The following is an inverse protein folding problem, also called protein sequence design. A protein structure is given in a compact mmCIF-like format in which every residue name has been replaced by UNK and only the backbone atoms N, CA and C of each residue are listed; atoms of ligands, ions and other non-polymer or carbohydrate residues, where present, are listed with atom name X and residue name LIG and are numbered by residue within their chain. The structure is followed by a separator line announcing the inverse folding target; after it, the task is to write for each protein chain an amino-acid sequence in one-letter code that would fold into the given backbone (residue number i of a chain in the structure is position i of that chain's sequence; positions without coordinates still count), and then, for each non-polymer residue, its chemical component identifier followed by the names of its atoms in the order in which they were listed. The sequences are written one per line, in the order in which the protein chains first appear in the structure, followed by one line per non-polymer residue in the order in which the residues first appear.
data_IF_792047685852
#
_entry.id   IF_792047685852
#
_cell.length_a   1.000
_cell.length_b   1.000
_cell.length_c   1.000
_cell.angle_alpha   90.00
_cell.angle_beta   90.00
_cell.angle_gamma   90.00
#
_symmetry.space_group_name_H-M   'P 1'
#
loop_
_entity.id
_entity.type
_entity.pdbx_description
1 polymer ?
#
# COMPACT_ATOMS: atom_id res chain seq x y z
N UNK A 1 -1.05 4.06 -0.70
CA UNK A 1 -1.44 4.96 -1.90
C UNK A 1 -2.72 4.88 -2.53
N UNK A 2 -3.44 4.47 -3.24
CA UNK A 2 -4.55 3.56 -3.66
C UNK A 2 -5.32 4.15 -3.20
N UNK A 3 -5.78 3.91 -1.75
CA UNK A 3 -7.05 4.51 -1.24
C UNK A 3 -7.19 5.50 -1.27
N UNK A 4 -6.31 6.62 -1.05
CA UNK A 4 -5.90 8.56 -1.08
C UNK A 4 -6.48 8.84 -2.42
N UNK A 5 -5.94 7.93 -3.42
CA UNK A 5 -6.08 8.42 -4.78
C UNK A 5 -7.87 8.15 -5.30
N UNK A 6 -8.52 6.60 -4.39
CA UNK A 6 -9.61 6.97 -4.83
C UNK A 6 -10.26 7.86 -4.21
N UNK A 7 -10.36 7.96 -2.64
CA UNK A 7 -10.85 9.15 -2.12
C UNK A 7 -10.90 10.62 -2.30
N UNK A 8 -9.87 10.99 -2.66
CA UNK A 8 -9.63 12.10 -3.52
C UNK A 8 -10.47 12.59 -4.82
N UNK A 9 -11.35 11.49 -5.62
CA UNK A 9 -11.79 11.44 -6.00
C UNK A 9 -13.94 11.56 -6.17
N UNK A 10 -13.77 11.45 -4.57
CA UNK A 10 -14.70 11.51 -3.55
C UNK A 10 -15.15 12.63 -2.86
N UNK A 11 -16.45 12.90 -2.54
CA UNK A 11 -17.05 13.74 -1.72
C UNK A 11 -16.88 13.53 -0.20
N UNK A 12 -16.02 14.68 0.67
CA UNK A 12 -16.38 14.28 1.64
C UNK A 12 -16.95 13.72 2.73
N UNK A 13 -18.13 13.26 2.61
CA UNK A 13 -19.11 13.27 2.99
C UNK A 13 -19.30 11.53 2.90
N UNK A 14 -18.71 11.49 1.79
CA UNK A 14 -18.88 9.66 1.24
C UNK A 14 -17.92 8.81 1.73
N UNK A 15 -16.38 9.71 2.25
CA UNK A 15 -15.30 9.39 2.03
C UNK A 15 -15.28 8.00 3.63
N UNK A 16 -15.96 8.42 4.59
CA UNK A 16 -16.08 7.23 5.58
C UNK A 16 -16.05 6.04 4.83
N UNK A 17 -17.63 5.81 4.43
CA UNK A 17 -17.87 5.05 3.92
C UNK A 17 -17.69 4.40 2.96
N UNK A 18 -16.47 4.79 1.56
CA UNK A 18 -16.22 4.95 0.67
C UNK A 18 -14.71 3.80 1.33
N UNK A 19 -13.92 4.36 2.42
CA UNK A 19 -12.74 4.03 2.90
C UNK A 19 -13.05 2.67 3.38
N UNK A 20 -14.82 2.45 4.21
CA UNK A 20 -14.70 1.34 4.89
C UNK A 20 -14.83 -0.04 3.82
N UNK A 21 -15.20 0.45 3.03
CA UNK A 21 -15.67 -0.91 1.65
C UNK A 21 -14.08 -1.10 0.92
N UNK A 22 -13.67 0.01 0.77
CA UNK A 22 -11.89 -0.12 0.28
C UNK A 22 -11.44 -0.95 1.33
N UNK A 23 -11.48 -1.00 2.52
CA UNK A 23 -10.83 -1.57 3.83
C UNK A 23 -11.37 -3.19 3.54
N UNK A 24 -12.60 -3.23 3.30
CA UNK A 24 -13.02 -4.71 2.91
C UNK A 24 -12.53 -5.62 1.87
N UNK A 25 -12.21 -4.73 0.81
CA UNK A 25 -11.16 -5.30 -0.30
C UNK A 25 -10.16 -6.01 -0.17
N UNK A 26 -9.23 -4.85 0.92
CA UNK A 26 -8.02 -4.96 0.93
C UNK A 26 -7.60 -6.58 2.19
N UNK A 27 -8.64 -6.08 3.04
CA UNK A 27 -8.25 -7.00 4.09
C UNK A 27 -9.18 -8.20 4.18
N UNK A 28 -10.05 -8.74 3.22
CA UNK A 28 -10.93 -9.93 3.04
C UNK A 28 -9.79 -10.80 3.45
N UNK A 29 -9.87 -12.09 3.72
CA UNK A 29 -9.65 -13.33 4.05
C UNK A 29 -8.90 -13.75 2.81
N UNK A 30 -10.14 -14.28 1.83
CA UNK A 30 -10.03 -14.52 0.42
C UNK A 30 -10.13 -13.67 -0.63
N UNK A 31 -9.63 -14.26 -1.62
CA UNK A 31 -9.70 -13.20 -3.07
C UNK A 31 -10.78 -13.73 -3.61
N UNK A 32 -12.20 -14.61 -3.40
CA UNK A 32 -13.37 -14.64 -3.62
C UNK A 32 -14.32 -13.47 -2.64
N UNK A 33 -13.71 -13.50 -1.71
CA UNK A 33 -14.55 -12.20 -0.51
C UNK A 33 -13.95 -10.81 -0.87
N UNK A 34 -12.73 -10.68 -1.37
CA UNK A 34 -12.07 -9.44 -2.04
C UNK A 34 -13.03 -8.86 -3.37
N UNK A 35 -13.14 -10.26 -4.13
CA UNK A 35 -14.05 -9.71 -5.57
C UNK A 35 -15.29 -9.39 -4.98
N UNK A 36 -15.67 -10.13 -4.15
CA UNK A 36 -17.37 -9.64 -3.98
C UNK A 36 -17.84 -8.22 -3.39
N UNK A 37 -16.35 -7.80 -2.30
CA UNK A 37 -16.40 -6.80 -1.74
C UNK A 37 -16.18 -5.60 -2.80
N UNK A 38 -15.25 -5.73 -3.96
CA UNK A 38 -14.38 -5.25 -4.88
C UNK A 38 -15.96 -4.82 -5.94
N UNK A 39 -16.91 -5.95 -6.43
CA UNK A 39 -17.90 -5.63 -7.38
C UNK A 39 -19.02 -4.72 -5.99
N UNK A 40 -19.55 -4.93 -4.62
CA UNK A 40 -20.04 -3.87 -4.52
C UNK A 40 -19.97 -2.65 -4.16
N UNK A 41 -18.37 -2.25 -4.07
CA UNK A 41 -17.76 -0.78 -4.15
C UNK A 41 -18.43 -0.12 -5.69
N UNK A 42 -18.17 -1.17 -6.81
CA UNK A 42 -18.26 -0.52 -7.71
C UNK A 42 -19.93 -0.21 -7.86
N UNK A 43 -20.92 -0.61 -7.74
CA UNK A 43 -22.33 -1.20 -7.73
C UNK A 43 -22.81 0.02 -7.14
N UNK A 44 -22.74 0.28 -5.80
CA UNK A 44 -22.57 1.54 -5.21
C UNK A 44 -21.86 2.87 -5.45
N UNK A 45 -21.08 2.74 -6.09
CA UNK A 45 -20.29 3.79 -6.70
C UNK A 45 -20.25 4.29 -8.32
N UNK A 46 -20.37 3.53 -8.93
CA UNK A 46 -20.09 3.55 -10.28
C UNK A 46 -21.11 4.61 -11.33
N UNK A 47 -22.51 4.41 -10.52
CA UNK A 47 -23.51 5.45 -11.45
C UNK A 47 -23.25 6.77 -10.98
N UNK A 48 -22.87 7.38 -9.64
CA UNK A 48 -22.46 8.91 -9.05
C UNK A 48 -21.15 9.13 -9.06
N UNK A 49 -20.23 8.68 -9.00
CA UNK A 49 -18.75 8.29 -8.99
C UNK A 49 -17.45 7.78 -9.87
N UNK A 50 -17.97 7.89 -11.05
CA UNK A 50 -17.60 7.03 -11.99
C UNK A 50 -15.68 6.76 -12.14
N UNK A 51 -15.26 8.05 -11.92
CA UNK A 51 -13.82 8.34 -12.13
C UNK A 51 -13.23 7.79 -10.67
N UNK A 52 -14.36 7.77 -9.62
CA UNK A 52 -13.45 6.93 -8.38
C UNK A 52 -13.11 5.58 -8.66
N UNK A 53 -14.54 4.98 -9.69
CA UNK A 53 -14.75 3.25 -9.90
C UNK A 53 -13.43 2.90 -10.45
N UNK A 54 -13.50 3.96 -11.65
CA UNK A 54 -12.07 3.50 -12.94
C UNK A 54 -11.05 3.89 -12.56
N UNK A 55 -10.58 4.41 -11.14
CA UNK A 55 -9.22 4.77 -10.74
C UNK A 55 -9.28 3.25 -10.22
N UNK A 56 -10.01 2.88 -9.24
CA UNK A 56 -9.47 1.49 -8.30
C UNK A 56 -9.61 0.50 -9.51
N UNK A 57 -10.20 0.19 -10.84
CA UNK A 57 -10.60 -0.40 -11.99
C UNK A 57 -8.89 -0.81 -12.49
N UNK A 58 -8.24 0.65 -13.09
CA UNK A 58 -7.12 0.63 -13.65
C UNK A 58 -6.15 -0.50 -13.04
N UNK A 59 -5.87 -0.41 -11.80
CA UNK A 59 -5.29 -1.36 -10.87
C UNK A 59 -6.16 -3.15 -10.83
N UNK A 60 -6.57 -3.01 -10.88
CA UNK A 60 -7.62 -4.39 -10.60
C UNK A 60 -6.76 -5.90 -10.38
N UNK A 61 -5.81 -6.08 -11.58
CA UNK A 61 -4.74 -7.18 -12.03
C UNK A 61 -3.75 -7.03 -10.87
N UNK A 62 -3.02 -5.78 -10.55
CA UNK A 62 -2.43 -6.01 -9.04
C UNK A 62 -2.87 -5.86 -7.89
N UNK A 63 -4.13 -5.60 -7.79
CA UNK A 63 -4.29 -5.27 -6.48
C UNK A 63 -4.86 -6.51 -5.64
N UNK A 64 -5.11 -7.63 -6.54
CA UNK A 64 -5.49 -8.89 -6.11
C UNK A 64 -4.28 -10.03 -6.30
N UNK A 65 -2.89 -9.49 -6.89
CA UNK A 65 -1.52 -10.57 -7.21
C UNK A 65 -1.04 -10.70 -5.93
N UNK A 66 -1.39 -9.87 -4.51
CA UNK A 66 -0.94 -10.34 -3.09
C UNK A 66 -1.55 -11.42 -2.87
N UNK A 67 -2.58 -12.00 -2.89
CA UNK A 67 -3.24 -13.53 -2.70
C UNK A 67 -2.37 -14.36 -3.21
N UNK A 68 -1.54 -14.55 -4.14
CA UNK A 68 -0.41 -15.49 -4.36
C UNK A 68 0.79 -15.53 -3.79
N UNK A 69 0.68 -14.74 -2.64
CA UNK A 69 2.24 -15.12 -1.94
C UNK A 69 1.36 -15.24 -0.49
N UNK A 70 2.21 -15.55 0.55
CA UNK A 70 2.39 -16.43 2.23
C UNK A 70 1.41 -15.13 2.50
N UNK A 71 -0.11 -16.06 3.29
CA UNK A 71 -0.78 -15.05 4.15
C UNK A 71 -0.12 -14.37 5.19
N UNK A 72 0.89 -15.03 5.75
CA UNK A 72 1.77 -14.40 6.77
C UNK A 72 2.75 -12.62 6.12
N UNK A 73 2.89 -12.67 4.92
CA UNK A 73 3.36 -11.51 4.32
C UNK A 73 2.13 -10.40 3.80
N UNK A 74 0.78 -11.07 4.17
CA UNK A 74 -0.07 -9.98 3.53
C UNK A 74 -0.47 -8.73 4.70
N UNK A 75 -0.28 -9.05 5.77
CA UNK A 75 -0.01 -7.52 6.16
C UNK A 75 1.28 -6.84 5.93
N UNK A 76 2.10 -7.19 6.00
CA UNK A 76 3.51 -6.22 5.01
C UNK A 76 2.88 -5.38 3.71
N UNK A 77 2.36 -6.34 2.73
CA UNK A 77 2.30 -5.92 1.44
C UNK A 77 0.74 -5.01 1.15
N UNK A 78 -0.18 -5.34 2.69
CA UNK A 78 -1.35 -4.38 2.35
C UNK A 78 -0.87 -3.13 3.10
N UNK A 79 0.09 -2.68 3.76
CA UNK A 79 0.07 -1.59 4.60
C UNK A 79 1.48 -0.54 3.71
N UNK A 80 1.40 0.44 3.91
CA UNK A 80 2.04 1.62 3.26
C UNK A 80 3.15 1.93 4.29
N UNK A 81 3.32 1.27 5.56
CA UNK A 81 4.16 1.74 6.26
C UNK A 81 5.57 1.03 6.61
N UNK A 82 5.66 -0.04 5.67
CA UNK A 82 7.25 -0.43 5.59
C UNK A 82 7.76 0.56 4.27
N UNK A 83 7.34 1.26 3.36
CA UNK A 83 7.88 2.38 2.52
C UNK A 83 7.56 3.10 3.37
N UNK A 84 6.55 3.87 4.13
CA UNK A 84 6.48 5.61 4.78
C UNK A 84 7.02 5.40 6.08
N UNK A 85 7.47 4.54 6.72
CA UNK A 85 8.58 4.56 7.79
C UNK A 85 9.87 4.56 7.70
N UNK A 86 10.17 4.02 6.86
CA UNK A 86 11.45 4.13 5.52
C UNK A 86 11.93 5.75 5.85
N UNK A 87 10.84 6.49 4.92
CA UNK A 87 11.04 7.77 4.63
C UNK A 87 10.43 8.31 5.55
N UNK A 88 9.87 8.35 6.64
CA UNK A 88 9.42 9.17 7.25
C UNK A 88 10.52 10.01 8.43
N UNK A 89 12.01 9.75 8.57
CA UNK A 89 13.21 10.44 8.48
C UNK A 89 14.11 11.37 8.13
N UNK A 90 13.58 10.81 6.59
CA UNK A 90 14.08 11.77 5.49
C UNK A 90 13.29 13.10 5.42
N UNK A 91 11.79 12.75 4.83
CA UNK A 91 11.07 13.91 4.92
C UNK A 91 11.35 14.99 6.23
N UNK A 92 10.99 14.09 8.05
CA UNK A 92 11.20 14.43 8.69
C UNK A 92 12.80 16.14 8.57
N UNK A 93 13.83 15.09 8.80
CA UNK A 93 14.70 16.02 8.19
C UNK A 93 14.79 17.20 6.81
N UNK A 94 14.07 16.90 5.79
CA UNK A 94 14.22 17.59 4.56
C UNK A 94 13.51 19.16 5.28
N UNK A 95 11.55 18.59 5.89
CA UNK A 95 11.17 20.16 6.82
C UNK A 95 11.58 20.81 7.46
N UNK A 96 12.89 20.25 8.46
CA UNK A 96 13.52 20.82 9.09
C UNK A 96 14.57 22.15 8.76
N UNK A 97 15.99 21.33 7.88
CA UNK A 97 16.97 21.70 7.20
C UNK A 97 15.51 23.07 6.23
N UNK A 98 16.46 24.36 6.76
CA UNK A 98 15.86 25.77 5.41
C UNK A 98 17.07 25.55 4.68
N UNK A 99 16.72 25.63 2.76
CA UNK A 99 17.39 25.70 2.43
C UNK A 99 17.85 24.19 1.92
N UNK A 100 17.89 23.45 0.23
CA UNK A 100 18.37 22.55 -0.34
C UNK A 100 20.31 22.91 -0.45
N UNK A 101 21.26 21.77 0.15
CA UNK A 101 22.42 21.97 -0.51
C UNK A 101 22.18 21.81 -1.92
N UNK A 102 24.14 21.42 -2.01
CA UNK A 102 23.96 20.72 -3.54
C UNK A 102 23.04 18.97 -3.90
N UNK A 103 23.03 18.81 -4.62
CA UNK A 103 22.87 17.55 -5.36
C UNK A 103 23.46 16.37 -4.27
N UNK A 104 24.74 16.30 -4.11
CA UNK A 104 25.94 15.82 -3.44
C UNK A 104 25.50 15.93 -1.51
N UNK A 105 25.47 16.80 -1.19
CA UNK A 105 25.10 16.86 0.19
C UNK A 105 23.34 15.89 0.48
N UNK A 106 22.57 16.62 -0.28
CA UNK A 106 21.39 16.10 -0.09
C UNK A 106 21.25 14.36 -0.50
N UNK A 107 22.40 13.90 -1.67
CA UNK A 107 22.10 12.39 -1.30
C UNK A 107 23.18 11.71 -0.68
N UNK A 108 23.80 12.37 -0.07
CA UNK A 108 24.46 12.09 1.54
C UNK A 108 23.67 11.97 2.73
N UNK A 109 22.98 12.66 2.83
CA UNK A 109 22.07 13.35 4.08
C UNK A 109 21.35 12.15 3.96
N UNK A 110 19.78 11.91 2.84
CA UNK A 110 18.97 10.92 2.79
C UNK A 110 20.00 9.39 2.88
N UNK A 111 20.91 9.12 2.20
CA UNK A 111 21.87 7.76 2.05
C UNK A 111 21.96 7.80 3.89
N UNK A 112 22.11 8.61 4.56
CA UNK A 112 22.76 8.35 6.12
C UNK A 112 21.53 8.25 6.88
N UNK A 113 20.13 9.01 6.73
CA UNK A 113 19.17 8.85 7.49
C UNK A 113 18.79 7.38 7.28
N UNK A 114 18.80 6.85 5.60
CA UNK A 114 18.68 5.49 5.19
C UNK A 114 19.41 4.62 6.17
N UNK A 115 20.31 4.66 6.44
CA UNK A 115 21.67 3.81 7.24
C UNK A 115 21.14 3.75 8.77
N UNK A 116 20.94 4.70 9.40
CA UNK A 116 20.41 5.00 10.28
C UNK A 116 18.86 4.31 10.46
N UNK A 117 17.97 4.25 9.84
CA UNK A 117 16.49 3.92 9.69
C UNK A 117 16.72 2.75 9.81
N UNK A 118 17.42 1.95 8.99
CA UNK A 118 17.64 0.32 8.69
C UNK A 118 18.03 -0.53 10.61
N UNK A 119 18.80 0.48 10.81
CA UNK A 119 19.06 -0.14 12.46
C UNK A 119 17.92 -0.87 13.08
N UNK A 120 16.55 -0.48 12.90
CA UNK A 120 14.92 -0.32 13.39
C UNK A 120 14.76 -1.23 13.06
N UNK A 121 15.07 -1.88 11.58
CA UNK A 121 14.20 -3.02 10.55
C UNK A 121 14.10 -4.28 11.40
N UNK A 122 12.65 -4.74 11.59
CA UNK A 122 12.28 -6.13 11.88
C UNK A 122 12.22 -7.05 10.33
N UNK A 123 12.31 -8.27 10.44
CA UNK A 123 12.34 -9.47 9.81
C UNK A 123 10.62 -9.19 9.34
N UNK A 124 10.48 -9.35 7.93
CA UNK A 124 9.19 -10.03 7.64
C UNK A 124 8.66 -10.71 8.51
N UNK A 125 7.35 -11.11 8.84
CA UNK A 125 6.82 -11.95 9.10
C UNK A 125 6.49 -13.57 8.12
N UNK A 126 7.01 -14.59 8.57
CA UNK A 126 7.03 -15.74 7.60
C UNK A 126 8.63 -15.60 6.68
N UNK A 127 9.34 -14.89 7.11
CA UNK A 127 10.52 -14.54 6.13
C UNK A 127 11.46 -15.71 5.52
N UNK A 128 11.04 -17.55 6.34
CA UNK A 128 11.46 -18.30 6.22
C UNK A 128 10.88 -18.90 4.66
N UNK A 129 9.65 -18.53 4.62
CA UNK A 129 9.09 -18.41 3.31
C UNK A 129 9.78 -18.31 1.69
N UNK A 130 10.31 -16.86 2.15
CA UNK A 130 10.99 -16.15 1.24
C UNK A 130 11.72 -16.54 0.02
N UNK A 131 12.66 -17.69 0.12
CA UNK A 131 13.09 -18.90 -0.77
C UNK A 131 11.62 -19.73 -1.90
N UNK A 132 10.48 -19.93 -1.29
CA UNK A 132 9.47 -20.60 -1.54
C UNK A 132 8.60 -19.84 -2.96
N UNK A 133 8.81 -18.53 -2.65
CA UNK A 133 8.04 -16.99 -3.31
C UNK A 133 9.56 -16.89 -4.12
N UNK A 134 10.90 -16.67 -4.09
CA UNK A 134 11.64 -17.04 -5.43
C UNK A 134 11.61 -17.86 -6.06
N UNK A 135 10.84 -19.04 -5.82
CA UNK A 135 11.35 -20.66 -6.39
C UNK A 135 9.93 -20.30 -6.90
N UNK A 136 8.83 -19.46 -7.39
CA UNK A 136 7.57 -18.91 -7.57
C UNK A 136 6.46 -20.25 -7.83
N UNK A 137 7.22 -20.89 -5.61
CA UNK A 137 5.79 -21.88 -5.38
C UNK A 137 4.06 -20.81 -5.33
N UNK A 138 3.40 -21.63 -5.69
CA UNK A 138 2.26 -21.08 -5.63
C UNK A 138 1.52 -21.39 -4.50
N UNK A 139 0.77 -20.62 -3.39
CA UNK A 139 0.17 -20.25 -2.34
C UNK A 139 -1.52 -20.47 -2.67
N UNK A 140 -2.05 -21.46 -1.73
CA UNK A 140 -3.65 -21.58 -2.25
C UNK A 140 -3.85 -20.97 -0.74
N UNK A 141 -4.67 -19.96 -0.73
CA UNK A 141 -5.66 -19.30 0.43
C UNK A 141 -6.62 -20.22 0.83
#
# INVERSE_FOLDING_TARGET
HKTANVLDKLPKSVQPSAKSLIHDIYRAETEKKARTAYQRFQDRYQAKYPKAVENLMKDEASLFTFYQYPAEHWQHIRSTNVIESAFSTVRLRTAKTRGQGTMATTLAMVFKLAERAQKRWRRLRGYKLIPKVINGVKFID
#
